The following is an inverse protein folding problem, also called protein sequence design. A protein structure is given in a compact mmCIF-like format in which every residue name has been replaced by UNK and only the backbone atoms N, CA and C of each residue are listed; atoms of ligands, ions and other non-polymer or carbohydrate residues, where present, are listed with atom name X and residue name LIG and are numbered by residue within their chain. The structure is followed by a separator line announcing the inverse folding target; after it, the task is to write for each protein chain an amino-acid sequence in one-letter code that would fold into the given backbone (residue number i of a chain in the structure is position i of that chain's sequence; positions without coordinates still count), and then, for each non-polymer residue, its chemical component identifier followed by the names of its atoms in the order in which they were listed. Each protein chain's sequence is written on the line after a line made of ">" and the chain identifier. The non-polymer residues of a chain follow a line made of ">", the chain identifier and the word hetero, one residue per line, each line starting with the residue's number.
data_IF_612459753626
#
_entry.id   IF_612459753626
#
_cell.length_a   1.000
_cell.length_b   1.000
_cell.length_c   1.000
_cell.angle_alpha   90.00
_cell.angle_beta   90.00
_cell.angle_gamma   90.00
#
_symmetry.space_group_name_H-M   'P 1'
#
loop_
_entity.id
_entity.type
_entity.pdbx_description
1 polymer ?
#
# COMPACT_ATOMS: atom_id res chain seq x y z
N UNK A 1 -14.82 2.74 -6.44
CA UNK A 1 -14.30 1.52 -7.15
C UNK A 1 -13.63 2.16 -7.93
N UNK A 2 -12.68 1.14 -8.18
CA UNK A 2 -11.14 2.18 -8.93
C UNK A 2 -11.91 2.24 -10.41
N UNK A 3 -11.22 3.29 -11.16
CA UNK A 3 -11.34 3.42 -12.42
C UNK A 3 -10.63 2.23 -13.36
N UNK A 4 -9.71 1.81 -12.57
CA UNK A 4 -8.48 0.32 -13.18
C UNK A 4 -9.01 -0.69 -12.35
N UNK A 5 -9.35 -1.95 -12.98
CA UNK A 5 -9.06 -3.41 -12.03
C UNK A 5 -7.88 -3.35 -11.64
N UNK A 6 -8.18 -4.23 -10.30
CA UNK A 6 -6.96 -4.30 -9.36
C UNK A 6 -6.44 -5.28 -10.22
N UNK A 7 -4.76 -5.92 -9.96
CA UNK A 7 -4.23 -6.81 -10.35
C UNK A 7 -4.72 -7.97 -8.88
N UNK A 8 -5.09 -8.78 -9.65
CA UNK A 8 -5.40 -10.62 -9.14
C UNK A 8 -5.13 -11.21 -8.58
N UNK A 9 -5.01 -11.90 -7.50
CA UNK A 9 -4.19 -13.32 -7.28
C UNK A 9 -3.74 -14.47 -8.62
N UNK A 10 -4.35 -14.07 -9.28
CA UNK A 10 -4.77 -14.90 -10.74
C UNK A 10 -3.42 -14.06 -11.69
N UNK A 11 -3.64 -12.88 -11.39
CA UNK A 11 -1.89 -12.51 -12.19
C UNK A 11 -1.11 -12.26 -11.54
N UNK A 12 -1.15 -12.83 -10.22
CA UNK A 12 0.37 -12.82 -9.37
C UNK A 12 0.81 -14.23 -9.47
N UNK A 13 -0.06 -15.22 -9.78
CA UNK A 13 -0.16 -16.84 -9.66
C UNK A 13 0.83 -16.91 -11.45
N UNK A 14 0.12 -16.40 -12.46
CA UNK A 14 0.72 -16.08 -13.70
C UNK A 14 1.89 -15.15 -13.76
N UNK A 15 2.81 -14.86 -12.64
CA UNK A 15 3.80 -14.22 -12.74
C UNK A 15 4.14 -12.82 -13.78
N UNK A 16 2.80 -12.37 -13.59
CA UNK A 16 2.40 -11.24 -14.00
C UNK A 16 2.95 -9.84 -13.85
N UNK A 17 3.49 -9.82 -12.48
CA UNK A 17 4.51 -8.46 -11.76
C UNK A 17 5.21 -9.58 -10.64
N UNK A 18 6.44 -8.67 -10.02
CA UNK A 18 7.59 -9.39 -9.70
C UNK A 18 7.24 -10.10 -8.34
N UNK A 19 7.14 -11.49 -8.76
CA UNK A 19 7.09 -12.71 -7.11
C UNK A 19 7.88 -11.61 -6.11
N UNK A 20 8.94 -11.11 -5.70
CA UNK A 20 10.09 -10.51 -5.09
C UNK A 20 9.13 -9.76 -4.62
N UNK A 21 8.74 -8.81 -5.00
CA UNK A 21 8.07 -7.11 -4.50
C UNK A 21 6.42 -7.78 -4.02
N UNK A 22 5.93 -8.72 -4.23
CA UNK A 22 4.58 -9.21 -4.00
C UNK A 22 4.93 -9.81 -2.57
N UNK A 23 6.06 -10.72 -2.61
CA UNK A 23 6.38 -11.36 -1.22
C UNK A 23 6.65 -10.37 -0.35
N UNK A 24 7.43 -9.19 -0.41
CA UNK A 24 8.12 -8.20 0.54
C UNK A 24 6.63 -7.35 0.87
N UNK A 25 5.57 -6.74 -0.21
CA UNK A 25 4.80 -6.60 0.60
C UNK A 25 3.91 -7.35 1.61
N UNK A 26 3.48 -8.60 0.87
CA UNK A 26 3.06 -9.40 1.78
C UNK A 26 3.25 -9.65 3.43
N UNK A 27 4.93 -9.89 3.31
CA UNK A 27 5.13 -10.10 4.94
C UNK A 27 5.37 -8.95 5.66
N UNK A 28 4.74 -7.49 5.04
CA UNK A 28 4.48 -6.39 5.94
C UNK A 28 2.62 -6.28 6.37
N UNK A 29 1.91 -7.08 5.38
CA UNK A 29 0.70 -6.97 5.68
C UNK A 29 0.01 -8.30 7.34
N UNK A 30 -1.67 -8.03 7.97
CA UNK A 30 -1.66 -8.88 8.58
C UNK A 30 -2.11 -9.91 7.95
N UNK A 31 -2.07 -11.05 7.80
CA UNK A 31 -2.25 -12.53 7.57
C UNK A 31 -1.51 -12.50 6.00
N UNK A 32 -0.55 -11.81 5.60
CA UNK A 32 -0.06 -11.63 4.34
C UNK A 32 -1.29 -10.86 3.23
N UNK A 33 -2.48 -10.47 3.36
CA UNK A 33 -3.32 -10.31 2.94
C UNK A 33 -3.77 -8.68 2.23
N UNK A 34 -2.91 -8.92 0.99
CA UNK A 34 -2.84 -7.80 -0.27
C UNK A 34 -4.12 -6.70 -0.01
N UNK A 35 -3.90 -5.31 0.28
CA UNK A 35 -5.00 -4.39 0.22
C UNK A 35 -5.11 -3.98 -1.13
N UNK A 36 -6.14 -3.22 -1.39
CA UNK A 36 -6.83 -2.76 -2.85
C UNK A 36 -5.30 -1.58 -3.19
N UNK A 37 -4.70 -0.65 -2.15
CA UNK A 37 -3.73 0.08 -2.71
C UNK A 37 -2.67 -0.87 -3.06
N UNK A 38 -2.33 -1.78 -2.48
CA UNK A 38 -0.90 -2.70 -3.20
C UNK A 38 -1.61 -3.30 -4.24
N UNK A 39 -2.44 -3.72 -4.72
CA UNK A 39 -2.72 -4.11 -5.58
C UNK A 39 -3.01 -3.23 -6.90
N UNK A 40 -3.27 -2.04 -6.88
CA UNK A 40 -3.33 -0.78 -7.75
C UNK A 40 -2.23 0.16 -7.85
N UNK A 41 -1.17 -0.60 -6.91
CA UNK A 41 0.27 0.34 -7.20
C UNK A 41 1.42 -0.88 -7.78
N UNK A 42 0.35 -2.41 -7.59
CA UNK A 42 1.17 -3.14 -8.60
C UNK A 42 1.31 -3.39 -9.88
N UNK A 43 0.32 -2.28 -10.62
CA UNK A 43 0.73 -1.96 -12.16
C UNK A 43 1.84 -1.01 -12.18
N UNK A 44 2.59 -0.66 -11.89
CA UNK A 44 3.79 0.23 -11.46
C UNK A 44 4.64 -0.73 -10.84
N UNK A 45 5.31 -1.66 -10.57
CA UNK A 45 6.52 -2.34 -9.70
C UNK A 45 7.83 -1.32 -9.41
N UNK A 46 7.99 -0.68 -10.00
CA UNK A 46 9.19 0.14 -9.30
C UNK A 46 8.33 1.47 -8.59
N UNK A 47 7.07 1.98 -8.40
CA UNK A 47 6.48 2.54 -7.66
C UNK A 47 5.42 2.11 -6.41
N UNK A 48 5.20 0.57 -6.53
CA UNK A 48 5.09 0.03 -5.46
C UNK A 48 6.26 -0.50 -4.29
N UNK A 49 7.34 -0.28 -5.47
CA UNK A 49 9.12 -1.07 -4.63
C UNK A 49 9.06 0.72 -3.82
N UNK A 50 9.36 1.81 -4.45
CA UNK A 50 9.05 3.08 -3.62
C UNK A 50 8.05 2.71 -2.72
N UNK A 51 7.08 2.58 -2.90
CA UNK A 51 5.52 3.13 -2.05
C UNK A 51 5.86 2.24 -0.37
N UNK A 52 6.43 1.14 -1.16
CA UNK A 52 6.71 -0.09 -0.02
C UNK A 52 7.90 0.49 0.78
N UNK A 53 9.27 1.13 0.25
CA UNK A 53 10.06 1.38 1.06
C UNK A 53 9.81 2.76 2.28
N UNK A 54 9.05 3.58 1.11
CA UNK A 54 9.26 5.00 2.00
C UNK A 54 7.57 5.56 3.15
N UNK A 55 6.70 4.78 2.56
CA UNK A 55 5.33 4.87 3.76
C UNK A 55 6.26 3.76 5.19
N UNK A 56 6.74 2.58 4.79
CA UNK A 56 7.29 2.03 5.09
C UNK A 56 8.12 2.90 6.48
N UNK A 57 8.93 3.49 6.39
CA UNK A 57 9.52 4.63 6.85
C UNK A 57 8.94 5.63 8.27
N UNK A 58 7.86 6.31 6.75
CA UNK A 58 7.29 7.41 7.72
C UNK A 58 6.01 6.35 9.04
N UNK A 59 5.34 5.15 8.49
CA UNK A 59 4.53 4.70 9.29
C UNK A 59 5.11 4.18 10.63
N UNK A 60 6.04 3.62 10.54
CA UNK A 60 7.46 3.45 11.89
C UNK A 60 8.09 3.77 12.59
N UNK A 61 9.06 4.46 11.68
CA UNK A 61 10.29 4.79 12.12
C UNK A 61 10.40 6.60 13.03
N UNK A 62 8.94 7.08 12.88
CA UNK A 62 8.98 8.02 13.12
C UNK A 62 8.99 8.15 14.71
N UNK A 63 9.36 9.06 15.53
CA UNK A 63 9.24 9.49 16.93
C UNK A 63 8.23 10.28 17.30
N UNK A 64 6.41 10.09 16.56
CA UNK A 64 5.80 10.52 16.73
C UNK A 64 5.11 9.32 17.37
N UNK A 65 3.92 9.24 17.91
CA UNK A 65 2.77 7.92 18.77
C UNK A 65 2.16 7.56 17.28
N UNK A 66 1.80 6.27 17.41
CA UNK A 66 0.90 5.61 16.44
C UNK A 66 0.25 6.46 16.40
N UNK A 67 -0.88 7.18 17.34
CA UNK A 67 -2.14 7.39 17.23
C UNK A 67 -2.38 8.79 16.48
N UNK A 68 -0.86 9.28 17.01
CA UNK A 68 -0.94 10.77 16.57
C UNK A 68 -0.29 10.84 14.96
N UNK A 69 -0.03 9.80 14.34
CA UNK A 69 0.60 9.70 12.87
C UNK A 69 -0.79 9.55 11.57
N UNK A 70 -1.92 8.72 12.67
CA UNK A 70 -3.17 8.29 11.69
C UNK A 70 -3.67 9.26 12.17
N UNK A 71 -4.12 9.76 12.67
CA UNK A 71 -4.50 10.95 12.98
C UNK A 71 -4.14 12.43 11.62
N UNK A 72 -2.66 12.12 11.80
CA UNK A 72 -2.06 13.30 11.03
C UNK A 72 -2.88 13.08 9.13
N UNK A 73 -2.81 11.29 9.11
CA UNK A 73 -3.20 10.35 7.64
C UNK A 73 -4.03 11.42 7.46
N UNK A 74 -5.33 10.97 8.69
CA UNK A 74 -6.71 10.98 8.56
C UNK A 74 -7.20 12.42 8.20
N UNK A 75 -6.52 13.84 9.11
CA UNK A 75 -6.42 14.81 8.75
C UNK A 75 -5.71 15.14 7.27
N UNK A 76 -4.95 15.02 6.95
CA UNK A 76 -4.36 15.15 5.10
C UNK A 76 -5.36 14.42 4.10
N UNK A 77 -6.00 13.24 4.14
CA UNK A 77 -7.17 12.38 3.42
C UNK A 77 -8.06 13.39 3.67
N UNK A 78 -8.82 14.10 4.66
CA UNK A 78 -10.20 14.90 5.11
C UNK A 78 -9.69 16.38 4.14
N UNK A 79 -8.87 16.69 4.32
CA UNK A 79 -8.81 18.22 3.50
C UNK A 79 -8.34 17.26 2.20
N UNK A 80 -7.61 16.51 1.64
CA UNK A 80 -7.52 16.50 -0.07
C UNK A 80 -8.73 15.72 -0.45
N UNK A 81 -9.86 15.44 0.05
CA UNK A 81 -10.87 14.48 0.15
C UNK A 81 -10.44 12.98 -0.78
N UNK A 82 -9.26 12.28 0.35
CA UNK A 82 -9.26 11.01 -0.36
C UNK A 82 -10.14 9.81 0.33
N UNK A 83 -10.83 9.90 -0.09
CA UNK A 83 -11.88 8.81 0.65
C UNK A 83 -11.79 7.66 1.46
N UNK A 84 -10.40 6.67 0.38
CA UNK A 84 -9.87 5.76 0.48
C UNK A 84 -9.45 5.44 1.47
N UNK A 85 -8.55 6.89 2.27
CA UNK A 85 -7.27 6.68 3.48
C UNK A 85 -7.89 7.55 4.67
N UNK A 86 -9.47 8.19 4.42
CA UNK A 86 -10.10 8.73 5.74
C UNK A 86 -10.76 7.84 6.64
#
# INVERSE_FOLDING_TARGET
>A
MPNIAYITDTDIEQQRVPADLVAAIRARRANGHLLNLDRMLLHSPPMAQGWNTYLGAIRRDLNISPLLRELAICAVAKLNRAEYEW
#
